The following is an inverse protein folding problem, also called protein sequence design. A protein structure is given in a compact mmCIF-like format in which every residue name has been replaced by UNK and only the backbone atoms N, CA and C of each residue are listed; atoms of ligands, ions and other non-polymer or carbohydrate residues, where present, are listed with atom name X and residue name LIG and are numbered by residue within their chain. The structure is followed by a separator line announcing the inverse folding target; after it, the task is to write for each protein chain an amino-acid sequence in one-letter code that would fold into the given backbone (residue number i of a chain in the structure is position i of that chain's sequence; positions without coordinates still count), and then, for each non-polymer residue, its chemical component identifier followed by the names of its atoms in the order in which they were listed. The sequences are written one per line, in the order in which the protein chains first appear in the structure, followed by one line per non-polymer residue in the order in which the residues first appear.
data_IF_539674404645
#
_entry.id   IF_539674404645
#
_cell.length_a   1.000
_cell.length_b   1.000
_cell.length_c   1.000
_cell.angle_alpha   90.00
_cell.angle_beta   90.00
_cell.angle_gamma   90.00
#
_symmetry.space_group_name_H-M   'P 1'
#
loop_
_entity.id
_entity.type
_entity.pdbx_description
1 polymer ?
#
# COMPACT_ATOMS: atom_id res chain seq x y z
N UNK A 1 34.17 -42.71 30.27
CA UNK A 1 33.56 -43.16 29.06
C UNK A 1 32.59 -43.86 29.63
N UNK A 2 32.06 -44.63 30.82
CA UNK A 2 31.05 -44.77 30.97
C UNK A 2 29.84 -44.05 31.70
N UNK A 3 29.73 -42.62 32.01
CA UNK A 3 29.03 -41.79 31.97
C UNK A 3 28.47 -41.25 31.09
N UNK A 4 29.77 -41.14 29.51
CA UNK A 4 29.34 -40.27 28.21
C UNK A 4 28.50 -41.47 27.74
N UNK A 5 28.92 -42.77 27.51
CA UNK A 5 28.30 -43.95 26.48
C UNK A 5 26.84 -43.93 27.41
N UNK A 6 26.32 -43.75 29.06
CA UNK A 6 25.22 -43.71 29.30
C UNK A 6 23.83 -42.52 29.11
N UNK A 7 24.99 -41.38 28.69
CA UNK A 7 24.53 -40.02 28.39
C UNK A 7 23.69 -40.09 27.17
N UNK A 8 24.68 -40.06 25.90
CA UNK A 8 24.12 -40.63 24.82
C UNK A 8 23.78 -41.73 24.39
N UNK A 9 23.14 -42.93 24.99
CA UNK A 9 22.12 -43.62 25.43
C UNK A 9 20.76 -43.40 25.53
N UNK A 10 20.80 -42.62 27.06
CA UNK A 10 19.58 -41.40 27.09
C UNK A 10 19.13 -40.18 25.68
N UNK A 11 20.23 -39.67 25.24
CA UNK A 11 19.71 -39.05 24.00
C UNK A 11 19.03 -39.77 23.09
N UNK A 12 19.75 -40.97 22.32
CA UNK A 12 19.04 -41.84 21.26
C UNK A 12 17.98 -42.38 21.78
N UNK A 13 17.69 -42.41 22.98
CA UNK A 13 16.23 -43.03 23.04
C UNK A 13 15.49 -42.32 23.51
N UNK A 14 15.60 -40.57 23.72
CA UNK A 14 15.01 -39.68 23.74
C UNK A 14 14.52 -39.33 22.40
N UNK A 15 15.19 -39.49 21.28
CA UNK A 15 15.08 -39.21 19.51
C UNK A 15 14.14 -40.17 19.44
N UNK A 16 14.51 -41.05 19.74
CA UNK A 16 13.54 -42.28 19.15
C UNK A 16 12.06 -42.14 19.79
N UNK A 17 11.76 -41.22 20.79
CA UNK A 17 10.59 -40.81 21.64
C UNK A 17 9.44 -39.70 20.68
N UNK A 18 10.53 -39.16 19.44
CA UNK A 18 9.92 -37.81 18.81
C UNK A 18 9.25 -36.54 19.88
N UNK A 19 9.94 -37.08 21.25
CA UNK A 19 9.49 -35.41 22.03
C UNK A 19 10.64 -35.01 22.11
N UNK A 20 10.49 -34.12 21.94
CA UNK A 20 11.68 -32.44 21.85
C UNK A 20 11.80 -32.33 23.79
N UNK A 21 10.86 -32.78 24.52
CA UNK A 21 11.00 -32.09 26.10
C UNK A 21 12.19 -33.70 26.55
N UNK A 22 11.70 -34.50 26.45
CA UNK A 22 12.75 -35.81 26.49
C UNK A 22 14.18 -35.06 26.21
N UNK A 23 14.01 -35.12 24.86
CA UNK A 23 15.54 -34.66 24.39
C UNK A 23 16.14 -33.51 25.26
N UNK A 24 15.25 -32.66 25.93
CA UNK A 24 15.60 -31.64 26.66
C UNK A 24 16.57 -32.40 28.03
N UNK A 25 15.28 -32.47 28.52
CA UNK A 25 15.99 -33.73 29.78
C UNK A 25 17.12 -34.36 29.68
N UNK A 26 17.52 -35.09 28.33
CA UNK A 26 18.76 -35.84 27.66
C UNK A 26 19.83 -35.27 27.92
N UNK A 27 19.19 -34.25 27.31
CA UNK A 27 20.55 -33.08 27.07
C UNK A 27 21.10 -32.33 28.44
N UNK A 28 20.35 -32.50 29.73
CA UNK A 28 20.61 -31.95 31.33
C UNK A 28 21.58 -33.22 31.40
N UNK A 29 21.81 -34.12 31.09
CA UNK A 29 22.70 -35.47 32.09
C UNK A 29 24.37 -34.88 31.05
N UNK A 30 24.32 -33.86 30.65
CA UNK A 30 25.93 -33.64 29.87
C UNK A 30 26.27 -32.55 30.65
N UNK A 31 27.70 -32.81 31.61
CA UNK A 31 28.26 -31.83 32.13
C UNK A 31 28.59 -30.36 31.21
N UNK A 32 28.69 -29.14 31.73
CA UNK A 32 29.22 -28.33 31.35
C UNK A 32 31.15 -28.46 30.54
N UNK A 33 31.43 -29.42 31.53
CA UNK A 33 32.76 -29.36 31.20
C UNK A 33 33.16 -30.79 30.02
N UNK A 34 32.06 -31.08 29.80
CA UNK A 34 32.05 -31.93 28.74
C UNK A 34 32.94 -31.23 27.10
N UNK A 35 34.07 -32.13 26.96
CA UNK A 35 34.58 -31.77 25.54
C UNK A 35 33.84 -32.59 24.11
N UNK A 36 33.21 -31.63 23.78
CA UNK A 36 32.53 -32.43 22.50
C UNK A 36 33.32 -32.84 21.45
N UNK A 37 34.23 -32.91 21.67
CA UNK A 37 35.19 -32.97 19.93
C UNK A 37 35.36 -34.54 19.52
N UNK A 38 35.46 -35.25 20.28
CA UNK A 38 35.11 -36.95 20.33
C UNK A 38 33.67 -37.08 19.48
N UNK A 39 32.74 -36.50 20.25
CA UNK A 39 31.46 -36.72 19.66
C UNK A 39 30.38 -35.54 18.67
N UNK A 40 31.20 -34.79 18.36
CA UNK A 40 30.76 -34.12 17.44
C UNK A 40 29.66 -34.63 16.35
N UNK A 41 30.48 -35.49 15.86
CA UNK A 41 29.28 -36.57 14.49
C UNK A 41 28.36 -36.56 14.69
N UNK A 42 27.65 -37.38 16.29
CA UNK A 42 26.83 -37.51 16.70
C UNK A 42 25.30 -36.45 16.74
N UNK A 43 26.08 -35.07 17.90
CA UNK A 43 25.26 -34.23 17.63
C UNK A 43 25.06 -33.49 16.54
N UNK A 44 26.11 -33.70 15.37
CA UNK A 44 25.18 -33.13 14.10
C UNK A 44 24.56 -34.06 13.33
N UNK A 45 24.22 -35.36 13.90
CA UNK A 45 23.05 -36.47 13.37
C UNK A 45 21.90 -36.20 13.89
N UNK A 46 22.28 -35.86 15.41
CA UNK A 46 20.46 -35.58 16.31
C UNK A 46 19.89 -34.60 15.71
N UNK A 47 21.07 -33.36 15.22
CA UNK A 47 20.08 -31.94 15.25
C UNK A 47 19.82 -32.04 13.76
N UNK A 48 20.44 -32.65 12.72
CA UNK A 48 19.58 -32.88 11.20
C UNK A 48 18.49 -33.65 11.89
N UNK A 49 18.17 -34.67 12.39
CA UNK A 49 17.02 -35.87 12.79
C UNK A 49 15.66 -34.57 13.31
N UNK A 50 16.46 -33.92 14.75
CA UNK A 50 15.49 -32.94 15.19
C UNK A 50 14.73 -31.65 14.50
N UNK A 51 15.83 -31.29 13.57
CA UNK A 51 15.13 -30.68 12.43
C UNK A 51 14.05 -30.88 11.62
N UNK A 52 14.39 -31.71 11.40
CA UNK A 52 13.30 -32.56 10.44
C UNK A 52 11.34 -32.84 11.11
N UNK A 53 11.49 -32.38 12.31
CA UNK A 53 10.41 -32.44 13.19
C UNK A 53 9.49 -31.37 13.40
N UNK A 54 8.35 -31.61 13.47
CA UNK A 54 7.35 -30.24 13.73
C UNK A 54 7.85 -29.36 15.38
N UNK A 55 8.42 -28.75 15.00
CA UNK A 55 8.93 -27.95 16.40
C UNK A 55 8.05 -26.82 16.93
N UNK A 56 7.47 -26.48 15.92
CA UNK A 56 6.10 -25.41 16.54
C UNK A 56 5.13 -26.31 17.80
N UNK A 57 5.33 -27.79 17.89
CA UNK A 57 4.56 -28.07 19.09
C UNK A 57 4.96 -26.73 20.25
N UNK A 58 6.61 -26.93 20.89
CA UNK A 58 6.43 -25.96 21.75
C UNK A 58 7.73 -25.39 21.41
N UNK A 59 7.63 -24.14 21.10
CA UNK A 59 8.70 -23.26 20.62
C UNK A 59 10.00 -22.74 21.53
N UNK A 60 9.48 -22.91 22.66
CA UNK A 60 10.84 -22.44 23.57
C UNK A 60 11.88 -24.10 24.10
N UNK A 61 11.19 -25.19 24.18
CA UNK A 61 11.86 -26.28 24.19
C UNK A 61 12.81 -26.71 22.93
N UNK A 62 11.78 -26.67 22.04
CA UNK A 62 12.62 -26.73 20.20
C UNK A 62 14.38 -25.43 20.82
N UNK A 63 13.57 -24.16 20.47
CA UNK A 63 15.02 -23.34 20.74
C UNK A 63 15.93 -24.10 21.82
N UNK A 64 15.47 -24.17 23.11
CA UNK A 64 16.78 -24.46 24.23
C UNK A 64 17.38 -25.46 23.78
N UNK A 65 16.84 -26.58 22.98
CA UNK A 65 17.12 -27.67 22.97
C UNK A 65 18.33 -27.69 21.34
N UNK A 66 17.48 -26.77 20.53
CA UNK A 66 18.79 -26.67 19.29
C UNK A 66 19.72 -25.51 19.65
N UNK A 67 19.56 -24.73 20.66
CA UNK A 67 20.93 -24.05 20.94
C UNK A 67 21.87 -24.63 21.79
N UNK A 68 21.17 -25.44 22.99
CA UNK A 68 22.40 -26.84 23.75
C UNK A 68 23.23 -27.24 22.54
N UNK A 69 21.98 -27.97 21.71
CA UNK A 69 23.59 -29.04 20.55
C UNK A 69 24.08 -28.32 19.92
N UNK A 70 23.72 -27.01 19.25
CA UNK A 70 24.45 -26.27 18.48
C UNK A 70 25.73 -25.60 19.07
N UNK A 71 25.83 -25.53 20.33
CA UNK A 71 26.62 -25.02 21.47
C UNK A 71 27.98 -25.81 21.89
N UNK A 72 27.37 -27.41 21.41
CA UNK A 72 28.89 -28.18 21.80
C UNK A 72 28.71 -28.62 20.28
N UNK A 73 28.79 -27.88 19.56
CA UNK A 73 29.85 -28.15 18.20
C UNK A 73 30.83 -27.07 18.11
N UNK A 74 32.08 -27.96 18.65
CA UNK A 74 33.23 -27.02 18.93
C UNK A 74 34.43 -27.04 17.58
N UNK A 75 34.01 -27.11 16.61
CA UNK A 75 34.70 -27.23 15.41
C UNK A 75 33.89 -26.00 14.49
N UNK A 76 34.55 -25.11 14.40
CA UNK A 76 33.42 -23.78 13.53
C UNK A 76 32.99 -24.39 12.00
N UNK A 77 33.87 -25.19 11.25
CA UNK A 77 33.73 -25.84 10.00
C UNK A 77 32.38 -26.30 9.98
N UNK A 78 32.19 -27.37 10.89
CA UNK A 78 31.00 -28.17 10.84
C UNK A 78 29.98 -27.25 11.58
N UNK A 79 30.17 -26.23 12.76
CA UNK A 79 28.83 -25.17 13.14
C UNK A 79 28.07 -24.57 11.66
N UNK A 80 29.43 -24.14 11.11
CA UNK A 80 28.92 -22.99 9.87
C UNK A 80 27.94 -24.31 9.03
N UNK A 81 28.44 -25.29 8.67
CA UNK A 81 27.75 -26.47 7.51
C UNK A 81 26.46 -26.59 8.16
N UNK A 82 26.41 -26.75 9.66
CA UNK A 82 24.98 -26.97 10.15
C UNK A 82 23.83 -26.23 10.20
N UNK A 83 24.65 -24.72 10.25
CA UNK A 83 23.68 -23.25 10.06
C UNK A 83 23.38 -23.11 8.53
N UNK A 84 24.39 -23.50 7.37
CA UNK A 84 23.92 -23.14 6.24
C UNK A 84 22.84 -24.79 5.61
N UNK A 85 22.25 -25.71 6.38
CA UNK A 85 21.90 -26.82 6.78
C UNK A 85 20.32 -26.32 7.09
N UNK A 86 20.46 -25.77 8.04
CA UNK A 86 19.28 -25.25 8.86
C UNK A 86 18.55 -24.40 7.95
N UNK A 87 19.31 -23.63 7.18
CA UNK A 87 18.45 -22.25 6.93
C UNK A 87 18.67 -22.47 5.25
N UNK A 88 18.89 -23.74 4.88
CA UNK A 88 18.13 -24.64 3.62
C UNK A 88 16.50 -25.08 3.74
N UNK A 89 16.57 -25.85 4.73
CA UNK A 89 15.50 -26.40 5.02
C UNK A 89 14.23 -26.08 5.74
N UNK A 90 14.70 -24.38 5.79
CA UNK A 90 13.85 -23.50 6.34
C UNK A 90 12.87 -23.57 7.81
N UNK A 91 12.98 -24.20 8.32
CA UNK A 91 12.52 -24.93 9.84
C UNK A 91 12.16 -23.78 10.63
N UNK A 92 11.24 -23.29 10.75
CA UNK A 92 10.63 -22.27 11.75
C UNK A 92 11.24 -21.18 12.70
N UNK A 93 11.88 -22.19 13.97
CA UNK A 93 12.45 -21.71 15.25
C UNK A 93 14.08 -21.88 14.97
N UNK A 94 14.57 -22.70 14.22
CA UNK A 94 15.77 -22.98 13.88
C UNK A 94 16.53 -22.13 12.78
N UNK A 95 16.11 -21.55 11.95
CA UNK A 95 16.55 -20.66 11.19
C UNK A 95 16.87 -19.41 12.05
N UNK A 96 15.82 -18.92 12.76
CA UNK A 96 16.37 -17.49 13.80
C UNK A 96 17.95 -17.98 14.45
N UNK A 97 18.25 -19.18 15.09
CA UNK A 97 19.19 -19.32 15.94
C UNK A 97 20.53 -19.87 14.84
N UNK A 98 20.15 -20.11 13.65
CA UNK A 98 21.66 -20.51 13.03
C UNK A 98 21.84 -18.87 12.31
N UNK A 99 20.94 -18.48 12.31
CA UNK A 99 21.19 -16.68 11.79
C UNK A 99 21.86 -15.94 12.52
N UNK A 100 21.31 -16.21 14.01
CA UNK A 100 22.26 -15.43 15.07
C UNK A 100 23.43 -15.96 15.15
N UNK A 101 23.69 -17.50 14.89
CA UNK A 101 25.07 -17.76 15.17
C UNK A 101 26.16 -17.51 14.05
N UNK A 102 25.20 -17.75 12.67
CA UNK A 102 26.36 -16.88 11.83
C UNK A 102 26.56 -15.48 12.07
N UNK A 103 25.38 -14.55 12.33
CA UNK A 103 26.08 -13.50 11.88
C UNK A 103 27.46 -12.89 13.33
N UNK A 104 27.05 -13.57 14.58
CA UNK A 104 27.85 -13.85 15.62
C UNK A 104 29.47 -14.05 15.33
N UNK A 105 29.70 -15.26 14.10
CA UNK A 105 30.52 -15.21 13.70
C UNK A 105 31.24 -15.01 12.46
N UNK A 106 30.37 -13.61 11.88
CA UNK A 106 30.92 -12.93 10.61
C UNK A 106 30.35 -13.88 9.35
N UNK A 107 29.60 -15.22 9.70
CA UNK A 107 29.91 -16.10 8.22
C UNK A 107 28.59 -15.40 7.51
N UNK A 108 28.51 -15.42 6.39
CA UNK A 108 27.71 -15.02 4.88
C UNK A 108 27.80 -16.43 4.40
N UNK A 109 26.34 -16.47 3.31
CA UNK A 109 25.99 -17.62 2.59
C UNK A 109 26.87 -16.86 1.30
N UNK A 110 27.12 -18.19 0.23
CA UNK A 110 27.47 -18.30 -0.59
C UNK A 110 26.30 -17.88 -1.83
N UNK A 111 27.19 -17.29 -3.02
CA UNK A 111 25.61 -17.30 -4.09
C UNK A 111 24.99 -17.71 -4.32
N UNK A 112 25.47 -19.24 -4.33
CA UNK A 112 24.64 -20.53 -4.96
C UNK A 112 23.73 -20.57 -3.71
N UNK A 113 24.34 -20.77 -2.56
CA UNK A 113 23.46 -21.16 -1.20
C UNK A 113 22.12 -20.12 -0.87
N UNK A 114 22.52 -18.64 -1.41
CA UNK A 114 21.46 -17.67 -1.45
C UNK A 114 20.40 -18.07 -1.65
N UNK A 115 20.88 -18.38 -3.45
CA UNK A 115 19.93 -19.06 -4.37
C UNK A 115 18.80 -20.14 -3.90
N UNK A 116 19.50 -21.14 -3.21
CA UNK A 116 19.03 -22.36 -2.67
C UNK A 116 18.01 -21.33 -1.60
N UNK A 117 18.62 -21.06 -1.07
CA UNK A 117 17.60 -20.43 0.70
C UNK A 117 16.65 -19.59 0.28
N UNK A 118 16.51 -18.98 -1.04
CA UNK A 118 15.73 -17.87 -1.81
C UNK A 118 14.29 -19.12 -2.07
N UNK A 119 14.99 -19.81 -2.87
CA UNK A 119 14.12 -20.93 -3.20
C UNK A 119 13.34 -21.50 -2.20
N UNK A 120 14.08 -22.44 -1.44
CA UNK A 120 13.29 -22.99 -0.26
C UNK A 120 12.32 -22.06 0.64
N UNK A 121 12.27 -20.66 0.74
CA UNK A 121 11.66 -19.53 1.00
C UNK A 121 10.60 -19.58 0.49
N UNK A 122 10.48 -19.53 -0.83
CA UNK A 122 9.33 -19.46 -1.86
C UNK A 122 8.43 -20.85 -1.93
N UNK A 123 9.17 -21.58 -1.79
CA UNK A 123 8.16 -23.13 -1.30
C UNK A 123 7.81 -23.07 0.15
N UNK A 124 7.84 -22.57 0.87
CA UNK A 124 7.57 -23.17 2.14
C UNK A 124 6.68 -21.85 2.89
N UNK A 125 5.76 -20.77 2.05
CA UNK A 125 5.15 -19.40 2.56
C UNK A 125 3.94 -19.95 3.07
N UNK A 126 3.43 -21.12 2.93
CA UNK A 126 1.95 -21.48 2.81
C UNK A 126 1.41 -22.16 4.20
N UNK A 127 2.43 -22.67 5.03
CA UNK A 127 1.86 -23.48 6.37
C UNK A 127 1.84 -23.29 7.30
N UNK A 128 2.54 -21.97 7.79
CA UNK A 128 2.86 -22.05 9.11
C UNK A 128 1.88 -20.70 9.62
N UNK A 129 1.97 -20.66 11.18
CA UNK A 129 1.62 -19.58 12.01
C UNK A 129 2.25 -18.41 11.38
N UNK A 130 1.05 -17.07 11.18
CA UNK A 130 2.01 -16.02 11.17
C UNK A 130 2.94 -15.16 11.33
N UNK A 131 2.82 -15.43 12.86
CA UNK A 131 4.11 -15.25 13.98
C UNK A 131 5.14 -15.91 13.54
N UNK A 132 5.31 -17.01 13.06
CA UNK A 132 6.42 -17.58 12.65
C UNK A 132 7.01 -17.53 11.81
N UNK A 133 6.00 -17.21 10.85
CA UNK A 133 6.39 -16.92 9.27
C UNK A 133 7.11 -15.73 9.33
N UNK A 134 7.05 -14.16 10.10
CA UNK A 134 7.38 -13.13 10.33
C UNK A 134 8.95 -13.35 11.28
N UNK A 135 9.02 -14.28 12.00
CA UNK A 135 10.53 -14.44 12.74
C UNK A 135 11.59 -14.73 11.57
N UNK A 136 10.92 -16.20 11.07
CA UNK A 136 11.79 -17.10 10.39
C UNK A 136 12.09 -15.90 9.16
N UNK A 137 10.99 -15.21 8.58
CA UNK A 137 11.25 -14.08 7.40
C UNK A 137 12.43 -12.69 8.04
N UNK A 138 12.16 -12.44 8.95
CA UNK A 138 13.23 -11.28 9.55
C UNK A 138 14.61 -11.79 9.66
N UNK A 139 14.84 -13.08 9.87
CA UNK A 139 15.63 -13.94 10.08
C UNK A 139 16.71 -14.25 8.59
N UNK A 140 16.01 -14.45 7.82
CA UNK A 140 16.12 -14.87 6.42
C UNK A 140 16.72 -13.54 5.78
N UNK A 141 15.88 -12.42 5.91
CA UNK A 141 16.13 -11.20 5.63
C UNK A 141 17.55 -10.67 6.18
N UNK A 142 17.92 -10.92 6.88
CA UNK A 142 18.94 -10.34 7.64
C UNK A 142 20.52 -11.10 7.36
N UNK A 143 20.61 -12.46 7.46
CA UNK A 143 21.67 -13.01 6.58
C UNK A 143 21.44 -12.82 5.21
N UNK A 144 20.51 -13.28 4.50
CA UNK A 144 20.57 -12.55 2.88
C UNK A 144 20.89 -11.37 2.76
N UNK A 145 20.49 -10.41 2.96
CA UNK A 145 21.43 -9.15 3.25
C UNK A 145 22.74 -8.80 3.82
N UNK A 146 23.22 -9.51 4.82
CA UNK A 146 24.36 -9.44 5.08
C UNK A 146 25.32 -10.51 3.54
N UNK A 147 24.85 -11.37 3.13
CA UNK A 147 25.68 -12.07 2.03
C UNK A 147 25.43 -11.33 0.89
N UNK A 148 24.82 -10.58 0.79
CA UNK A 148 24.68 -8.79 -0.49
C UNK A 148 23.76 -9.66 -1.09
N UNK A 149 22.82 -10.41 -0.60
CA UNK A 149 21.49 -10.18 -1.79
C UNK A 149 20.53 -8.95 -1.87
N UNK A 150 20.23 -8.32 -3.55
CA UNK A 150 19.98 -7.61 -4.11
C UNK A 150 19.00 -7.01 -3.22
N UNK A 151 18.67 -5.82 -3.21
CA UNK A 151 17.61 -5.09 -1.93
C UNK A 151 16.24 -5.14 -2.43
N UNK A 152 16.28 -5.34 -3.87
CA UNK A 152 14.34 -5.78 -4.18
C UNK A 152 14.04 -6.66 -3.78
N UNK A 153 14.98 -8.09 -3.79
CA UNK A 153 14.47 -8.86 -3.03
C UNK A 153 13.68 -9.52 -1.62
N UNK A 154 15.15 -8.44 -0.67
CA UNK A 154 14.52 -8.32 0.59
C UNK A 154 12.94 -7.07 0.99
N UNK A 155 12.91 -6.38 -0.14
CA UNK A 155 11.81 -6.20 0.26
C UNK A 155 10.62 -6.63 -0.33
N UNK A 156 10.55 -7.68 -1.84
CA UNK A 156 9.47 -8.21 -1.67
C UNK A 156 9.24 -9.52 -0.57
N UNK A 157 10.16 -9.74 -0.14
CA UNK A 157 10.25 -10.95 1.31
C UNK A 157 9.36 -10.38 2.60
N UNK A 158 9.90 -9.23 2.80
CA UNK A 158 8.99 -8.40 3.79
C UNK A 158 7.65 -7.92 3.42
N UNK A 159 7.69 -7.18 2.30
CA UNK A 159 5.77 -6.90 1.91
C UNK A 159 5.49 -8.29 1.42
N UNK A 160 5.39 -8.81 1.51
CA UNK A 160 4.50 -10.45 1.10
C UNK A 160 3.95 -10.89 2.78
N UNK A 161 5.13 -10.33 3.98
CA UNK A 161 4.53 -10.87 5.14
C UNK A 161 3.85 -10.14 5.78
N UNK A 162 4.35 -8.24 5.39
CA UNK A 162 3.19 -7.31 5.99
C UNK A 162 1.44 -7.65 5.44
N UNK A 163 1.41 -8.07 4.11
CA UNK A 163 0.13 -8.83 3.66
C UNK A 163 -0.22 -9.44 4.16
N UNK A 164 0.49 -10.46 5.11
CA UNK A 164 -0.33 -11.74 5.91
C UNK A 164 -0.57 -11.36 7.33
N UNK A 165 0.26 -10.29 8.13
CA UNK A 165 0.50 -10.19 9.24
C UNK A 165 -1.00 -9.28 9.00
N UNK A 166 -1.27 -8.35 7.92
CA UNK A 166 -2.46 -7.34 8.35
C UNK A 166 -3.65 -8.68 8.08
N UNK A 167 -3.65 -8.92 7.13
CA UNK A 167 -4.99 -10.34 6.76
C UNK A 167 -5.61 -11.04 8.34
N UNK A 168 -4.60 -11.18 8.99
CA UNK A 168 -4.33 -12.08 10.04
C UNK A 168 -4.98 -10.92 11.16
N UNK A 169 -5.04 -10.00 11.30
CA UNK A 169 -4.76 -8.80 12.30
C UNK A 169 -3.91 -9.27 13.48
N UNK A 170 -2.64 -9.42 13.47
CA UNK A 170 -1.33 -9.38 14.60
C UNK A 170 -0.23 -8.17 14.59
N UNK A 171 0.24 -8.49 15.65
CA UNK A 171 0.63 -7.16 15.49
C UNK A 171 2.08 -7.57 15.26
N UNK A 172 2.68 -5.90 14.69
CA UNK A 172 3.87 -6.63 14.00
C UNK A 172 5.03 -6.43 14.72
N UNK A 173 5.98 -7.84 14.90
CA UNK A 173 7.06 -7.92 15.76
C UNK A 173 7.87 -7.01 15.59
N UNK A 174 8.66 -5.95 16.49
CA UNK A 174 9.70 -4.61 16.38
C UNK A 174 11.19 -5.60 15.82
N UNK A 175 11.47 -6.84 15.86
CA UNK A 175 12.59 -7.21 15.22
C UNK A 175 12.30 -7.26 13.41
N UNK A 176 11.22 -7.37 12.89
CA UNK A 176 10.49 -7.24 11.78
C UNK A 176 10.58 -6.31 11.15
N UNK A 177 10.14 -4.96 12.24
CA UNK A 177 10.01 -3.66 11.84
C UNK A 177 11.05 -2.75 11.79
N UNK A 178 12.30 -3.06 12.34
CA UNK A 178 13.57 -2.81 12.14
C UNK A 178 14.13 -3.08 11.13
N UNK A 179 13.84 -4.47 10.65
CA UNK A 179 14.24 -5.39 9.36
C UNK A 179 13.79 -4.71 8.12
N UNK A 180 12.70 -4.08 8.30
CA UNK A 180 12.09 -3.65 7.11
C UNK A 180 12.35 -2.06 7.43
N UNK A 181 13.11 -1.14 8.24
CA UNK A 181 13.41 0.14 8.53
C UNK A 181 15.01 0.15 7.37
N UNK A 182 15.58 -1.23 7.38
CA UNK A 182 16.79 -0.89 6.63
C UNK A 182 16.07 -1.15 5.49
N UNK A 183 15.28 -2.39 4.72
CA UNK A 183 15.26 -2.62 3.64
C UNK A 183 14.69 -1.51 3.06
N UNK A 184 13.01 -0.98 3.40
CA UNK A 184 12.37 -0.18 3.03
C UNK A 184 12.19 1.35 4.16
N UNK A 185 13.08 1.86 4.37
CA UNK A 185 12.80 3.22 5.24
C UNK A 185 11.71 4.26 5.25
N UNK A 186 11.28 4.11 4.09
CA UNK A 186 10.04 5.46 3.89
C UNK A 186 8.59 4.25 3.87
N UNK A 187 8.59 3.30 4.27
CA UNK A 187 7.54 2.62 3.85
C UNK A 187 6.39 2.81 5.12
N UNK A 188 5.09 3.56 4.74
CA UNK A 188 3.86 3.70 5.61
C UNK A 188 4.19 3.26 6.75
N UNK A 189 3.84 2.17 7.14
CA UNK A 189 3.81 1.74 8.16
C UNK A 189 4.92 1.94 9.34
N UNK A 190 6.53 2.40 9.09
CA UNK A 190 6.97 2.51 9.98
C UNK A 190 6.64 3.99 10.46
N UNK A 191 6.09 4.93 9.40
CA UNK A 191 5.77 6.32 9.95
C UNK A 191 4.69 5.99 10.78
N UNK A 192 3.37 5.08 10.74
CA UNK A 192 2.29 4.67 11.36
C UNK A 192 2.59 4.00 12.46
N UNK A 193 3.36 2.91 12.39
CA UNK A 193 4.21 2.48 14.19
C UNK A 193 4.89 3.96 15.19
N UNK A 194 5.48 4.63 14.42
CA UNK A 194 5.93 5.87 14.68
C UNK A 194 5.18 6.97 15.61
N UNK A 195 4.14 7.23 15.15
CA UNK A 195 2.94 8.02 15.40
C UNK A 195 2.66 7.25 16.84
N UNK A 196 2.81 6.33 16.42
CA UNK A 196 1.88 5.13 18.06
C UNK A 196 2.52 5.54 18.95
N UNK A 197 3.27 6.52 19.51
CA UNK A 197 4.31 7.06 20.26
C UNK A 197 5.19 6.18 21.27
N UNK A 198 6.14 5.28 20.61
CA UNK A 198 6.93 4.38 21.19
C UNK A 198 8.75 4.96 21.22
N UNK A 199 8.56 5.36 21.93
CA UNK A 199 10.20 6.13 21.97
C UNK A 199 11.38 5.53 21.47
N UNK A 200 11.53 4.21 21.28
CA UNK A 200 12.48 3.65 20.69
C UNK A 200 12.46 3.10 19.06
N UNK A 201 11.49 3.90 18.24
CA UNK A 201 11.02 3.12 16.90
C UNK A 201 11.99 4.27 15.79
N UNK A 202 13.24 3.51 15.41
CA UNK A 202 13.57 3.54 14.04
C UNK A 202 14.71 4.93 13.53
N UNK A 203 16.11 4.73 12.97
CA UNK A 203 16.67 5.60 12.69
C UNK A 203 16.50 5.47 11.05
N UNK A 204 15.41 6.55 10.47
CA UNK A 204 15.19 6.87 8.95
C UNK A 204 16.55 7.25 8.74
N UNK A 205 17.03 6.60 7.77
CA UNK A 205 18.45 6.86 7.17
C UNK A 205 18.58 8.59 6.33
N UNK A 206 19.47 8.99 6.91
CA UNK A 206 19.40 10.66 7.20
C UNK A 206 19.83 11.02 5.40
N UNK A 207 18.65 11.29 4.93
CA UNK A 207 18.77 11.62 3.34
C UNK A 207 19.07 13.16 3.41
N UNK A 208 19.58 13.61 2.56
CA UNK A 208 20.11 14.76 2.69
C UNK A 208 19.49 15.79 2.05
N UNK A 209 19.12 15.26 0.73
CA UNK A 209 17.64 15.84 -0.04
C UNK A 209 16.54 15.96 0.53
N UNK A 210 15.77 16.67 0.49
CA UNK A 210 14.22 16.95 0.73
C UNK A 210 13.89 15.87 -0.76
N UNK A 211 14.11 16.15 -1.31
CA UNK A 211 13.84 16.00 -3.08
C UNK A 211 13.77 14.55 -3.42
N UNK A 212 15.48 13.63 -2.88
CA UNK A 212 15.47 12.07 -3.10
C UNK A 212 14.52 11.68 -1.77
N UNK A 213 14.73 12.61 -0.77
CA UNK A 213 13.30 11.47 0.23
C UNK A 213 11.90 11.71 0.10
N UNK A 214 11.54 12.68 -0.91
CA UNK A 214 10.03 12.87 -1.75
C UNK A 214 9.66 11.71 -2.36
N UNK A 215 10.56 11.50 -3.61
CA UNK A 215 10.39 10.80 -4.43
C UNK A 215 10.47 8.92 -3.97
N UNK A 216 11.49 9.04 -2.95
CA UNK A 216 10.97 7.51 -2.37
C UNK A 216 10.02 7.39 -1.63
N UNK A 217 9.44 8.54 -0.74
CA UNK A 217 8.20 8.04 0.11
C UNK A 217 7.39 8.06 -1.18
N UNK A 218 7.13 8.68 -2.19
CA UNK A 218 5.86 8.74 -3.11
C UNK A 218 5.91 7.61 -3.98
N UNK A 219 7.28 6.85 -4.01
CA UNK A 219 7.32 5.29 -4.77
C UNK A 219 6.30 4.69 -3.75
N UNK A 220 7.33 4.49 -2.21
CA UNK A 220 7.06 3.17 -1.22
C UNK A 220 5.38 3.52 -1.07
N UNK A 221 4.84 4.92 -0.55
CA UNK A 221 3.78 5.00 -0.80
C UNK A 221 2.44 4.31 -1.51
N UNK A 222 2.90 4.43 -3.21
CA UNK A 222 2.32 4.07 -4.28
C UNK A 222 2.47 2.70 -4.17
N UNK A 223 3.43 1.68 -4.38
CA UNK A 223 3.72 0.58 -4.26
C UNK A 223 2.86 -0.06 -2.91
N UNK A 224 2.84 0.39 -1.72
CA UNK A 224 1.81 -0.19 -0.69
C UNK A 224 0.41 -0.18 -0.80
N UNK A 225 0.02 0.88 -1.42
CA UNK A 225 -1.75 1.09 -1.96
C UNK A 225 -1.50 0.01 -3.01
N UNK A 226 -1.46 -0.70 -3.84
CA UNK A 226 -1.58 -1.57 -5.44
C UNK A 226 -2.25 -2.54 -5.11
N UNK A 227 -2.27 -3.06 -3.43
CA UNK A 227 -3.29 -4.27 -3.33
C UNK A 227 -4.09 -3.64 -2.10
N UNK A 228 -5.75 -3.61 -2.59
CA UNK A 228 -6.33 -3.08 -1.53
C UNK A 228 -6.59 -4.03 -0.69
N UNK A 229 -6.26 -3.61 1.12
CA UNK A 229 -6.70 -4.40 1.81
C UNK A 229 -7.48 -4.02 3.08
N UNK A 230 -7.94 -5.00 4.32
CA UNK A 230 -8.55 -4.67 5.37
C UNK A 230 -7.85 -3.38 5.96
N UNK A 231 -6.61 -3.54 6.12
CA UNK A 231 -5.53 -2.96 6.92
C UNK A 231 -5.84 -1.40 6.40
N UNK A 232 -5.75 -0.95 4.98
CA UNK A 232 -5.85 -0.24 4.69
C UNK A 232 -7.24 0.99 4.80
N UNK A 233 -8.17 0.06 5.36
CA UNK A 233 -9.33 0.33 5.49
C UNK A 233 -9.17 0.92 7.07
N UNK A 234 -8.50 -0.58 7.89
CA UNK A 234 -8.31 0.40 9.20
C UNK A 234 -7.40 1.19 9.48
N UNK A 235 -6.85 1.34 9.09
CA UNK A 235 -5.34 2.56 9.45
C UNK A 235 -5.86 3.51 8.44
N UNK A 236 -6.92 4.06 7.95
CA UNK A 236 -6.90 5.13 6.60
C UNK A 236 -6.58 7.02 7.68
N UNK A 237 -7.19 6.87 8.63
CA UNK A 237 -6.77 8.09 9.22
C UNK A 237 -5.16 8.21 9.36
N UNK A 238 -4.64 7.38 9.63
CA UNK A 238 -3.13 7.24 9.96
C UNK A 238 -2.42 7.38 8.48
N UNK A 239 -2.80 6.99 7.09
CA UNK A 239 -2.22 6.67 6.18
C UNK A 239 -2.27 8.17 5.41
N UNK A 240 -3.78 8.44 5.68
CA UNK A 240 -3.87 10.23 5.93
C UNK A 240 -2.69 11.04 6.34
N UNK A 241 -2.39 11.04 7.49
CA UNK A 241 -1.48 12.21 7.55
C UNK A 241 0.35 11.41 7.14
N UNK A 242 0.32 10.43 7.23
CA UNK A 242 1.36 9.80 6.03
C UNK A 242 1.00 10.74 4.78
N UNK A 243 0.06 10.65 3.95
CA UNK A 243 -0.04 11.17 2.36
C UNK A 243 -0.04 12.81 2.99
N UNK A 244 -0.51 13.41 4.22
CA UNK A 244 -0.38 14.83 4.27
C UNK A 244 0.96 15.22 4.67
N UNK A 245 2.05 14.37 4.94
CA UNK A 245 3.52 14.63 5.56
C UNK A 245 4.50 14.54 4.28
N UNK A 246 4.35 13.58 3.38
CA UNK A 246 4.91 13.78 2.03
C UNK A 246 4.18 14.76 0.90
N UNK A 247 3.19 15.32 0.95
CA UNK A 247 2.73 16.17 0.74
C UNK A 247 3.45 17.58 1.45
N UNK A 248 3.64 17.76 2.34
CA UNK A 248 3.97 18.52 2.89
C UNK A 248 5.53 18.84 2.15
N UNK A 249 6.20 17.62 2.64
CA UNK A 249 7.68 17.76 1.78
C UNK A 249 7.58 18.27 0.33
N UNK A 250 6.69 17.58 -0.71
CA UNK A 250 6.37 18.20 -1.64
C UNK A 250 6.37 19.86 -2.06
N UNK A 251 6.11 20.64 -1.13
CA UNK A 251 6.03 21.69 -0.91
C UNK A 251 7.20 22.45 -0.41
N UNK A 252 8.16 22.03 0.24
CA UNK A 252 9.53 22.24 0.54
C UNK A 252 10.61 21.75 -0.95
N UNK A 253 10.44 21.35 -2.38
CA UNK A 253 11.04 20.81 -2.89
C UNK A 253 11.35 21.79 -4.65
N UNK A 254 11.87 21.53 -4.95
CA UNK A 254 12.20 22.87 -6.16
C UNK A 254 10.14 22.47 -7.16
N UNK A 255 10.30 22.80 -8.15
CA UNK A 255 9.35 22.88 -9.18
C UNK A 255 9.02 21.47 -9.50
N UNK A 256 7.88 20.50 -10.01
CA UNK A 256 7.87 19.65 -10.30
C UNK A 256 7.52 19.86 -12.24
N UNK A 257 8.39 18.89 -12.66
CA UNK A 257 8.80 18.26 -13.93
C UNK A 257 7.93 17.53 -14.37
N UNK A 258 7.25 17.56 -16.15
CA UNK A 258 6.26 17.32 -16.60
C UNK A 258 6.73 15.51 -16.69
N UNK A 259 8.29 15.04 -16.76
CA UNK A 259 8.44 13.52 -16.54
C UNK A 259 8.13 13.11 -15.69
N UNK A 260 7.58 13.99 -14.35
CA UNK A 260 7.51 13.17 -13.19
C UNK A 260 5.63 12.92 -12.81
N UNK A 261 5.19 13.93 -13.74
CA UNK A 261 3.60 13.65 -14.24
C UNK A 261 2.48 11.94 -14.37
N UNK A 262 3.62 11.05 -14.54
CA UNK A 262 3.07 9.50 -13.91
C UNK A 262 2.90 9.32 -12.71
N UNK A 263 4.06 9.71 -11.96
CA UNK A 263 4.57 9.10 -10.83
C UNK A 263 3.55 9.77 -9.82
N UNK A 264 3.48 11.70 -10.12
CA UNK A 264 2.20 11.92 -9.39
C UNK A 264 1.20 11.97 -9.12
N UNK A 265 0.26 11.29 -10.38
CA UNK A 265 -0.68 10.59 -10.68
C UNK A 265 -0.97 9.41 -10.00
N UNK A 266 0.02 8.74 -9.93
CA UNK A 266 -0.11 7.13 -9.51
C UNK A 266 -0.32 7.40 -8.10
N UNK A 267 0.77 8.49 -7.42
CA UNK A 267 0.94 8.71 -6.33
C UNK A 267 -0.86 9.19 -5.75
N UNK A 268 -1.33 10.11 -6.08
CA UNK A 268 -2.47 10.50 -6.06
C UNK A 268 -3.93 9.90 -6.16
N UNK A 269 -3.49 8.60 -7.05
CA UNK A 269 -4.23 7.19 -7.30
C UNK A 269 -4.29 6.17 -5.73
N UNK A 270 -3.30 6.45 -5.65
CA UNK A 270 -3.03 5.78 -4.09
C UNK A 270 -3.43 6.28 -2.85
N UNK A 271 -3.51 7.09 -2.88
CA UNK A 271 -4.17 8.07 -2.11
C UNK A 271 -5.72 8.38 -1.82
N UNK A 272 -6.46 8.45 -2.96
CA UNK A 272 -7.40 8.27 -3.28
C UNK A 272 -8.58 6.77 -2.72
N UNK A 273 -7.46 5.47 -2.32
CA UNK A 273 -7.81 4.23 -1.92
C UNK A 273 -8.38 4.59 -0.18
N UNK A 274 -7.74 5.78 0.61
CA UNK A 274 -7.02 6.15 2.00
C UNK A 274 -8.75 6.38 2.07
N UNK A 275 -9.48 7.42 1.37
CA UNK A 275 -10.83 7.88 1.36
C UNK A 275 -12.43 6.64 1.77
N UNK A 276 -11.30 5.40 1.21
CA UNK A 276 -12.81 4.56 1.58
C UNK A 276 -12.81 3.39 3.31
N UNK A 277 -11.97 4.09 3.95
CA UNK A 277 -11.10 3.49 4.39
C UNK A 277 -12.05 4.15 6.54
N UNK A 278 -12.01 3.50 7.56
CA UNK A 278 -13.03 4.18 8.44
C UNK A 278 -12.11 5.46 9.05
N UNK A 279 -13.31 6.26 9.90
CA UNK A 279 -12.49 7.32 10.22
C UNK A 279 -12.81 8.76 9.12
N UNK A 280 -12.49 8.70 8.01
CA UNK A 280 -12.30 9.60 6.99
C UNK A 280 -13.77 9.70 7.16
N UNK A 281 -13.43 12.02 7.25
CA UNK A 281 -15.02 12.95 6.95
C UNK A 281 -14.62 13.32 6.33
N UNK A 282 -16.02 14.42 5.77
CA UNK A 282 -16.22 14.98 4.62
C UNK A 282 -15.16 16.56 4.61
N UNK A 283 -14.33 16.94 5.62
CA UNK A 283 -13.56 18.00 6.24
C UNK A 283 -12.09 16.99 5.50
N UNK A 284 -11.67 15.71 6.00
CA UNK A 284 -10.76 15.43 5.43
C UNK A 284 -10.81 15.23 4.01
N UNK A 285 -11.75 14.94 3.43
CA UNK A 285 -11.67 14.76 2.05
C UNK A 285 -11.88 16.25 1.69
N UNK A 286 -12.36 17.43 1.79
CA UNK A 286 -12.23 18.51 1.69
C UNK A 286 -10.84 19.63 1.26
N UNK A 287 -10.34 18.97 2.88
CA UNK A 287 -8.74 19.55 2.42
C UNK A 287 -7.64 18.79 1.53
N UNK A 288 -8.45 17.57 1.26
CA UNK A 288 -7.59 16.65 0.46
C UNK A 288 -7.78 17.23 -1.24
N UNK A 289 -9.20 17.80 -1.33
CA UNK A 289 -9.33 18.53 -2.77
C UNK A 289 -8.53 19.64 -2.98
N UNK A 290 -8.45 20.35 -2.04
CA UNK A 290 -7.67 21.70 -2.01
C UNK A 290 -5.77 21.67 -1.86
N UNK A 291 -5.43 19.86 -1.57
CA UNK A 291 -4.39 19.60 -1.57
C UNK A 291 -3.93 19.24 -3.38
N UNK A 292 -4.98 19.13 -3.60
CA UNK A 292 -4.82 18.17 -5.41
C UNK A 292 -4.41 19.89 -6.38
N UNK A 293 -5.16 20.91 -6.07
CA UNK A 293 -5.42 22.44 -6.50
C UNK A 293 -3.61 22.54 -6.70
N UNK A 294 -3.49 22.45 -5.10
CA UNK A 294 -2.13 22.72 -4.80
C UNK A 294 -1.16 21.88 -5.89
N UNK A 295 -0.74 20.50 -5.69
CA UNK A 295 -0.45 19.73 -6.44
C UNK A 295 -0.28 20.54 -8.41
N UNK A 296 -1.37 20.43 -9.00
CA UNK A 296 -1.28 21.10 -10.26
C UNK A 296 -0.47 22.46 -10.07
N UNK A 297 -0.85 23.23 -8.91
CA UNK A 297 -0.01 24.77 -8.88
C UNK A 297 2.12 24.31 -9.31
N UNK A 298 2.18 23.25 -8.53
CA UNK A 298 3.70 22.97 -8.32
C UNK A 298 4.34 22.08 -9.53
N UNK A 299 3.54 22.43 -10.71
CA UNK A 299 3.65 22.07 -12.22
C UNK A 299 3.92 23.52 -13.25
N UNK A 300 5.20 23.89 -13.97
CA UNK A 300 5.19 24.64 -14.63
C UNK A 300 3.74 25.10 -15.68
N UNK A 301 3.38 25.94 -15.85
CA UNK A 301 2.02 26.34 -16.77
C UNK A 301 1.30 25.82 -17.57
N UNK A 302 2.66 25.33 -18.64
CA UNK A 302 2.46 24.58 -19.56
C UNK A 302 2.29 22.87 -19.17
N UNK A 303 2.56 22.08 -18.06
CA UNK A 303 2.67 21.25 -17.65
C UNK A 303 1.77 20.92 -16.92
N UNK A 304 0.65 21.85 -15.87
CA UNK A 304 -0.36 21.60 -15.09
C UNK A 304 -1.45 21.73 -16.24
N UNK A 305 -1.85 21.85 -17.26
CA UNK A 305 -3.35 20.99 -18.18
C UNK A 305 -2.77 19.85 -18.39
N UNK A 306 -1.60 19.05 -18.38
CA UNK A 306 -1.07 18.02 -18.70
C UNK A 306 -1.22 16.97 -17.71
N UNK A 307 -0.70 17.48 -16.44
CA UNK A 307 -0.92 17.09 -15.35
C UNK A 307 -2.31 16.31 -15.06
N UNK A 308 -3.54 17.37 -15.18
CA UNK A 308 -4.74 17.41 -14.97
C UNK A 308 -5.17 16.32 -16.08
N UNK A 309 -5.19 16.07 -17.29
CA UNK A 309 -5.69 15.53 -18.06
C UNK A 309 -5.40 14.07 -17.80
N UNK A 310 -4.10 13.96 -17.19
CA UNK A 310 -3.18 12.66 -17.30
C UNK A 310 -3.96 11.64 -15.89
N UNK A 311 -4.28 12.99 -15.28
CA UNK A 311 -5.20 12.32 -13.67
C UNK A 311 -6.45 11.72 -14.27
N UNK A 312 -6.57 12.50 -15.00
CA UNK A 312 -8.72 12.46 -15.36
C UNK A 312 -8.83 11.15 -16.26
N UNK A 313 -8.00 11.12 -17.08
CA UNK A 313 -7.48 10.19 -18.22
C UNK A 313 -7.45 8.52 -17.41
N UNK A 314 -6.35 8.49 -16.43
CA UNK A 314 -6.33 7.27 -15.16
C UNK A 314 -7.26 7.04 -14.31
N UNK A 315 -8.04 8.36 -14.24
CA UNK A 315 -9.64 7.46 -13.59
C UNK A 315 -10.43 6.67 -14.51
N UNK A 316 -10.69 7.49 -15.65
CA UNK A 316 -11.50 7.03 -16.60
C UNK A 316 -11.09 5.84 -17.27
N UNK A 317 -9.76 5.35 -17.03
CA UNK A 317 -9.27 4.09 -17.59
C UNK A 317 -9.20 3.00 -16.33
N UNK A 318 -9.98 3.22 -14.81
CA UNK A 318 -10.42 2.48 -14.09
C UNK A 318 -11.52 1.87 -14.08
N UNK A 319 -12.27 1.15 -14.91
CA UNK A 319 -13.83 1.05 -15.03
C UNK A 319 -14.64 0.64 -13.49
N UNK A 320 -13.51 -0.34 -12.62
CA UNK A 320 -14.23 -0.76 -11.26
C UNK A 320 -13.99 0.09 -10.28
N UNK A 321 -13.40 0.87 -10.02
CA UNK A 321 -13.33 1.57 -9.09
C UNK A 321 -13.95 1.69 -7.85
N UNK A 322 -14.68 1.07 -6.87
CA UNK A 322 -15.24 1.40 -5.57
C UNK A 322 -14.74 2.40 -4.76
N UNK A 323 -13.87 3.73 -5.84
CA UNK A 323 -13.41 4.66 -4.94
C UNK A 323 -14.22 5.43 -4.23
N UNK A 324 -14.85 5.80 -3.21
CA UNK A 324 -16.25 6.25 -3.13
C UNK A 324 -16.49 7.62 -3.14
N UNK A 325 -15.23 8.50 -3.60
CA UNK A 325 -15.36 9.36 -3.73
C UNK A 325 -14.41 9.95 -5.28
N UNK A 326 -14.51 9.15 -6.07
CA UNK A 326 -14.02 9.42 -7.53
C UNK A 326 -14.55 10.79 -8.17
N UNK A 327 -15.91 11.07 -7.68
CA UNK A 327 -16.98 11.83 -8.59
C UNK A 327 -16.12 13.32 -7.85
N UNK A 328 -15.76 13.73 -6.60
CA UNK A 328 -15.65 14.67 -6.28
C UNK A 328 -14.55 15.13 -6.35
N UNK A 329 -13.07 14.00 -6.98
CA UNK A 329 -12.12 14.06 -6.76
C UNK A 329 -11.87 14.72 -8.33
N UNK A 330 -12.69 13.79 -9.44
CA UNK A 330 -12.97 14.65 -10.90
C UNK A 330 -13.29 15.87 -10.99
N UNK A 331 -14.87 16.36 -10.14
CA UNK A 331 -15.31 17.35 -10.18
C UNK A 331 -14.01 18.34 -9.63
N UNK A 332 -13.24 18.21 -8.78
CA UNK A 332 -11.70 19.52 -8.86
C UNK A 332 -11.51 19.33 -9.19
N UNK A 333 -10.54 17.88 -10.46
CA UNK A 333 -9.86 18.00 -11.49
C UNK A 333 -10.46 18.90 -12.51
N UNK A 334 -11.72 19.07 -12.57
CA UNK A 334 -12.23 20.18 -13.74
C UNK A 334 -12.49 21.33 -13.09
N UNK A 335 -12.64 21.87 -12.30
CA UNK A 335 -12.70 23.05 -11.14
C UNK A 335 -11.07 23.61 -11.17
N UNK A 336 -10.68 22.82 -10.94
CA UNK A 336 -9.24 23.27 -11.19
C UNK A 336 -8.49 23.34 -12.72
N UNK A 337 -8.83 23.30 -13.32
CA UNK A 337 -8.86 23.13 -14.59
C UNK A 337 -8.92 24.42 -15.45
N UNK A 338 -11.07 24.34 -15.10
CA UNK A 338 -11.43 25.79 -14.97
C UNK A 338 -11.04 26.79 -14.65
N UNK A 339 -10.92 26.90 -13.52
CA UNK A 339 -10.10 27.96 -13.04
C UNK A 339 -8.32 28.74 -13.53
N UNK A 340 -7.45 27.66 -13.66
CA UNK A 340 -6.53 27.98 -14.18
C UNK A 340 -6.63 27.98 -15.66
N UNK A 341 -7.91 27.57 -16.30
CA UNK A 341 -7.67 28.13 -18.07
C UNK A 341 -8.09 29.63 -18.17
N UNK A 342 -8.75 30.11 -17.33
CA UNK A 342 -10.17 31.35 -17.67
C UNK A 342 -9.88 32.04 -16.59
N UNK A 343 -9.30 31.73 -15.19
CA UNK A 343 -9.04 32.64 -14.31
C UNK A 343 -7.07 33.35 -14.38
N UNK A 344 -6.63 32.50 -15.21
CA UNK A 344 -5.23 33.09 -15.61
C UNK A 344 -5.34 33.19 -16.77
N UNK A 345 -6.39 33.11 -17.76
CA UNK A 345 -6.67 33.41 -19.50
C UNK A 345 -5.40 32.73 -20.20
N UNK A 346 -5.05 31.52 -19.41
CA UNK A 346 -3.75 30.92 -20.11
C UNK A 346 -3.91 29.52 -21.50
N UNK A 347 -3.18 30.22 -22.75
CA UNK A 347 -3.57 29.61 -24.13
C UNK A 347 -2.91 28.37 -23.52
N UNK A 348 -2.11 27.89 -23.06
CA UNK A 348 -1.65 26.34 -22.91
C UNK A 348 -2.97 25.42 -22.42
N UNK A 349 -4.10 25.81 -21.54
CA UNK A 349 -4.67 25.25 -21.39
C UNK A 349 -6.05 25.17 -22.41
N UNK A 350 -5.82 26.39 -23.38
CA UNK A 350 -6.84 26.72 -24.15
C UNK A 350 -6.80 25.13 -25.44
N UNK A 351 -5.26 25.13 -26.02
CA UNK A 351 -4.77 24.47 -26.69
C UNK A 351 -5.32 22.93 -26.48
N UNK A 352 -5.56 22.61 -24.97
CA UNK A 352 -5.87 21.44 -24.36
C UNK A 352 -7.11 21.01 -24.41
N UNK A 353 -7.81 22.28 -24.27
CA UNK A 353 -9.45 21.85 -23.71
C UNK A 353 -10.17 21.06 -24.96
N UNK A 354 -9.52 20.84 -25.77
CA UNK A 354 -10.37 20.18 -26.57
C UNK A 354 -10.54 18.30 -26.55
N UNK A 355 -9.42 18.12 -25.96
CA UNK A 355 -8.59 16.89 -25.26
C UNK A 355 -9.44 16.59 -23.42
N UNK A 356 -9.70 17.94 -22.77
CA UNK A 356 -9.78 17.71 -21.59
C UNK A 356 -11.46 17.46 -21.45
N UNK A 357 -11.91 17.99 -22.81
CA UNK A 357 -13.52 17.82 -22.78
C UNK A 357 -13.78 16.13 -23.36
N UNK A 358 -12.88 15.94 -24.51
CA UNK A 358 -13.13 14.60 -24.78
C UNK A 358 -12.96 13.59 -23.46
N UNK A 359 -12.31 13.75 -22.20
CA UNK A 359 -12.04 12.88 -21.31
C UNK A 359 -12.88 12.56 -20.59
N UNK A 360 -13.24 14.45 -20.32
CA UNK A 360 -15.17 14.35 -19.56
C UNK A 360 -16.32 13.36 -20.11
N UNK A 361 -16.32 13.60 -21.43
CA UNK A 361 -17.32 12.13 -22.08
C UNK A 361 -16.82 11.47 -21.90
N UNK A 362 -15.78 10.64 -21.37
CA UNK A 362 -15.69 9.18 -21.11
C UNK A 362 -16.08 8.70 -19.93
N UNK A 363 -16.48 9.95 -18.81
CA UNK A 363 -16.82 9.91 -17.63
C UNK A 363 -18.58 9.96 -17.45
N UNK A 364 -18.70 8.14 -16.90
CA UNK A 364 -20.53 8.30 -16.19
C UNK A 364 -20.20 7.68 -15.13
N UNK A 365 -21.28 8.22 -14.33
CA UNK A 365 -21.97 7.47 -13.07
C UNK A 365 -23.13 7.55 -12.95
N UNK A 366 -23.49 5.86 -12.85
CA UNK A 366 -24.53 5.28 -12.52
C UNK A 366 -25.31 5.99 -11.18
N UNK A 367 -24.32 6.30 -9.93
CA UNK A 367 -25.49 7.11 -9.44
C UNK A 367 -25.62 8.73 -9.03
N UNK A 368 -27.09 8.83 -8.99
CA UNK A 368 -27.38 10.31 -9.09
C UNK A 368 -26.71 11.21 -8.32
N UNK A 369 -26.59 11.41 -7.12
CA UNK A 369 -25.58 12.23 -6.21
C UNK A 369 -24.16 12.50 -6.53
N UNK A 370 -23.23 11.36 -7.43
CA UNK A 370 -22.36 11.43 -8.25
C UNK A 370 -22.32 12.13 -9.22
N UNK A 371 -22.97 11.50 -10.17
CA UNK A 371 -23.44 12.07 -11.36
C UNK A 371 -23.70 13.86 -11.00
N UNK A 372 -24.47 14.34 -10.15
CA UNK A 372 -24.81 15.39 -10.12
C UNK A 372 -23.24 16.42 -9.71
N UNK A 373 -22.50 15.82 -8.55
CA UNK A 373 -21.45 16.58 -8.52
C UNK A 373 -20.04 16.81 -9.70
N UNK A 374 -20.37 15.93 -10.19
CA UNK A 374 -19.58 16.13 -11.90
C UNK A 374 -20.27 16.61 -12.48
N UNK A 375 -21.72 16.77 -13.05
CA UNK A 375 -22.38 17.57 -14.25
C UNK A 375 -22.24 18.79 -13.70
N UNK A 376 -22.65 19.21 -12.55
CA UNK A 376 -21.88 20.71 -11.98
C UNK A 376 -20.74 21.21 -12.22
N UNK A 377 -19.81 20.35 -12.06
CA UNK A 377 -18.22 20.78 -12.69
C UNK A 377 -18.51 21.02 -14.17
N UNK A 378 -19.02 20.35 -14.52
CA UNK A 378 -18.63 20.32 -16.36
C UNK A 378 -19.58 21.41 -16.91
N UNK A 379 -20.99 21.81 -15.95
CA UNK A 379 -21.70 22.39 -16.73
C UNK A 379 -20.68 23.78 -16.20
N UNK A 380 -19.96 24.39 -15.35
CA UNK A 380 -19.14 25.38 -15.06
C UNK A 380 -18.30 25.58 -15.65
N UNK A 381 -17.67 24.70 -16.53
CA UNK A 381 -16.99 24.82 -17.08
C UNK A 381 -17.12 24.94 -18.77
N UNK A 382 -18.48 24.59 -19.17
CA UNK A 382 -18.96 24.46 -20.64
C UNK A 382 -19.26 26.44 -20.29
N UNK A 383 -19.66 26.96 -19.02
CA UNK A 383 -20.11 28.42 -18.82
C UNK A 383 -19.19 29.23 -18.99
N UNK A 384 -18.18 28.44 -18.55
CA UNK A 384 -16.85 29.16 -18.43
C UNK A 384 -16.46 29.87 -19.68
N UNK A 385 -16.12 28.88 -20.74
CA UNK A 385 -15.90 28.44 -22.16
C UNK A 385 -16.77 29.27 -22.94
N UNK A 386 -18.15 29.84 -22.91
CA UNK A 386 -18.57 30.54 -23.49
C UNK A 386 -18.61 32.06 -22.31
N UNK A 387 -18.64 32.32 -21.56
CA UNK A 387 -17.62 33.44 -21.36
C UNK A 387 -16.57 34.14 -21.35
N UNK A 388 -15.97 33.42 -21.61
CA UNK A 388 -14.42 33.95 -22.02
C UNK A 388 -14.62 34.09 -23.68
N UNK A 389 -15.23 33.73 -24.06
CA UNK A 389 -15.34 33.19 -25.75
C UNK A 389 -14.28 32.62 -26.43
N UNK A 390 -14.21 31.51 -25.98
CA UNK A 390 -12.52 30.21 -26.57
C UNK A 390 -13.59 29.27 -27.22
N UNK A 391 -12.73 29.47 -28.54
CA UNK A 391 -13.20 28.43 -29.14
C UNK A 391 -14.37 27.81 -29.74
N UNK A 392 -15.12 28.95 -30.41
CA UNK A 392 -16.17 28.80 -30.67
C UNK A 392 -16.93 27.33 -30.94
N UNK A 393 -15.95 27.05 -32.19
CA UNK A 393 -16.27 25.13 -32.91
C UNK A 393 -16.63 24.41 -31.84
N UNK A 394 -15.51 24.44 -30.99
CA UNK A 394 -15.43 23.72 -30.08
C UNK A 394 -16.38 23.73 -28.66
N UNK A 395 -16.98 24.88 -28.67
CA UNK A 395 -17.49 24.95 -27.53
C UNK A 395 -19.61 24.90 -28.35
N UNK A 396 -20.01 25.07 -29.57
CA UNK A 396 -21.02 24.48 -30.52
C UNK A 396 -20.43 22.67 -30.58
N UNK A 397 -19.73 22.22 -30.47
CA UNK A 397 -19.60 20.42 -30.17
C UNK A 397 -20.03 19.86 -28.77
N UNK A 398 -19.15 21.19 -27.82
CA UNK A 398 -19.06 20.91 -26.17
C UNK A 398 -21.54 20.97 -26.48
N UNK A 399 -21.63 21.60 -26.45
CA UNK A 399 -23.17 21.79 -26.50
C UNK A 399 -24.18 20.34 -26.72
N UNK A 400 -23.88 20.25 -28.07
CA UNK A 400 -24.71 19.21 -28.80
C UNK A 400 -24.20 18.10 -28.28
N UNK A 401 -22.10 17.54 -28.06
CA UNK A 401 -22.59 16.44 -27.76
C UNK A 401 -22.31 16.12 -26.37
N UNK A 402 -22.10 16.87 -25.45
CA UNK A 402 -21.70 16.97 -23.40
C UNK A 402 -23.25 17.58 -23.29
N UNK A 403 -23.62 19.16 -23.54
CA UNK A 403 -24.33 19.91 -22.54
C UNK A 403 -25.91 19.14 -22.83
N UNK A 404 -26.34 18.76 -23.74
CA UNK A 404 -27.74 18.22 -24.43
C UNK A 404 -27.83 16.70 -23.73
N UNK A 405 -26.71 15.61 -24.28
CA UNK A 405 -27.08 14.78 -23.70
C UNK A 405 -26.86 14.11 -21.98
N UNK A 406 -26.01 15.58 -21.63
CA UNK A 406 -26.01 15.13 -19.98
C UNK A 406 -27.26 15.70 -19.20
N UNK A 407 -28.34 16.84 -19.97
CA UNK A 407 -29.40 17.44 -19.57
C UNK A 407 -30.33 16.13 -19.95
N UNK A 408 -30.63 15.66 -20.65
CA UNK A 408 -31.23 14.38 -21.31
C UNK A 408 -31.67 13.53 -19.88
N UNK A 409 -30.17 13.16 -19.77
CA UNK A 409 -29.81 11.55 -18.58
C UNK A 409 -30.10 12.97 -17.12
N UNK A 410 -30.18 14.04 -17.09
CA UNK A 410 -30.82 14.79 -15.27
C UNK A 410 -32.14 14.28 -15.62
N UNK A 411 -32.72 14.73 -16.51
CA UNK A 411 -34.59 14.78 -16.71
C UNK A 411 -34.96 13.58 -16.47
N UNK A 412 -34.27 12.61 -17.32
CA UNK A 412 -34.24 10.80 -16.75
C UNK A 412 -34.50 10.39 -15.35
N UNK A 413 -33.25 11.31 -14.87
CA UNK A 413 -32.87 10.60 -13.52
C UNK A 413 -34.24 11.38 -13.01
N UNK A 414 -34.51 12.69 -13.07
CA UNK A 414 -35.86 13.67 -12.05
C UNK A 414 -37.14 12.78 -12.36
N UNK A 415 -37.08 11.97 -13.72
CA UNK A 415 -38.52 11.29 -13.98
C UNK A 415 -38.75 9.91 -13.55
N UNK A 416 -37.49 8.93 -13.77
CA UNK A 416 -37.25 7.86 -12.73
C UNK A 416 -37.65 7.87 -11.20
N UNK A 417 -37.29 8.89 -10.59
CA UNK A 417 -37.43 9.57 -9.56
C UNK A 417 -39.01 9.54 -8.76
N UNK A 418 -39.68 10.68 -9.60
CA UNK A 418 -40.65 10.70 -9.56
C UNK A 418 -41.57 9.66 -9.88
N UNK A 419 -41.46 8.46 -10.35
CA UNK A 419 -42.22 7.28 -10.67
C UNK A 419 -41.64 6.14 -9.10
N UNK A 420 -40.85 6.37 -8.43
CA UNK A 420 -40.23 5.64 -7.26
C UNK A 420 -40.99 6.66 -6.51
N UNK A 421 -41.26 7.53 -6.51
CA UNK A 421 -42.24 8.44 -5.11
C UNK A 421 -43.32 8.05 -4.81
N UNK A 422 -44.28 8.41 -6.25
CA UNK A 422 -45.15 7.37 -6.90
C UNK A 422 -45.93 6.18 -6.40
N UNK A 423 -44.65 5.14 -6.19
CA UNK A 423 -44.96 3.96 -5.90
C UNK A 423 -44.90 3.74 -4.73
N UNK A 424 -44.37 4.58 -3.79
CA UNK A 424 -44.72 4.37 -2.27
C UNK A 424 -45.68 3.80 -1.52
N UNK A 425 -45.80 2.91 -0.90
CA UNK A 425 -47.35 2.23 -0.38
C UNK A 425 -47.58 2.98 0.66
N UNK A 426 -46.71 3.38 1.99
CA UNK A 426 -46.20 4.01 2.94
C UNK A 426 -45.76 5.20 3.23
N UNK A 427 -46.10 6.12 4.19
CA UNK A 427 -45.68 7.24 4.95
C UNK A 427 -44.12 7.02 4.92
N UNK A 428 -43.91 6.01 5.83
CA UNK A 428 -42.35 5.22 6.23
C UNK A 428 -41.50 5.00 4.58
N UNK A 429 -42.11 4.35 4.02
CA UNK A 429 -41.58 4.23 2.74
C UNK A 429 -41.43 5.43 1.65
N UNK A 430 -42.25 6.15 2.25
CA UNK A 430 -41.90 7.79 1.13
C UNK A 430 -40.98 8.61 2.23
N UNK A 431 -40.84 8.22 3.18
CA UNK A 431 -39.37 9.15 4.43
C UNK A 431 -38.56 8.37 3.95
N UNK A 432 -38.05 6.76 3.52
CA UNK A 432 -37.11 6.41 3.79
C UNK A 432 -36.48 6.53 2.34
N UNK A 433 -37.27 6.71 1.09
CA UNK A 433 -37.09 7.07 -0.37
C UNK A 433 -36.40 8.74 -0.38
N UNK A 434 -36.98 9.30 0.56
CA UNK A 434 -36.71 10.66 0.57
C UNK A 434 -35.19 10.70 1.18
N UNK A 435 -35.12 10.11 2.32
CA UNK A 435 -33.78 10.01 2.75
C UNK A 435 -32.75 9.58 2.05
N UNK A 436 -33.42 8.36 1.22
CA UNK A 436 -32.16 7.76 -0.06
C UNK A 436 -31.98 9.14 -1.01
N UNK A 437 -33.21 9.64 -1.32
CA UNK A 437 -32.94 10.50 -2.17
C UNK A 437 -32.94 12.05 -2.14
N UNK A 438 -31.71 12.11 -0.85
CA UNK A 438 -30.74 13.47 -0.62
C UNK A 438 -30.52 14.25 -2.13
N UNK A 439 -30.52 13.81 -3.51
CA UNK A 439 -30.39 14.42 -4.52
C UNK A 439 -31.14 15.17 -5.23
N UNK A 440 -32.42 15.03 -4.42
CA UNK A 440 -33.50 15.78 -5.30
C UNK A 440 -33.33 17.00 -5.78
N UNK A 441 -33.10 18.05 -4.05
CA UNK A 441 -32.65 19.36 -4.22
C UNK A 441 -31.66 19.55 -4.76
N UNK A 442 -30.81 18.90 -5.28
CA UNK A 442 -29.57 19.27 -6.09
C UNK A 442 -30.22 19.20 -7.80
N UNK A 443 -31.36 19.01 -8.10
CA UNK A 443 -31.66 18.52 -9.39
C UNK A 443 -31.88 20.20 -9.94
N UNK A 444 -32.60 20.63 -9.15
CA UNK A 444 -32.70 21.79 -9.28
C UNK A 444 -32.25 23.06 -9.42
N UNK A 445 -30.82 22.73 -8.77
CA UNK A 445 -29.52 23.47 -8.62
C UNK A 445 -28.99 23.19 -10.30
N UNK A 446 -29.04 22.24 -10.24
CA UNK A 446 -28.08 21.45 -11.68
C UNK A 446 -29.08 21.87 -12.85
N UNK A 447 -29.98 21.89 -12.86
CA UNK A 447 -30.75 22.47 -13.83
C UNK A 447 -31.03 23.54 -14.08
N UNK A 448 -30.79 24.70 -12.95
CA UNK A 448 -30.23 26.06 -13.03
C UNK A 448 -28.67 26.24 -13.58
N UNK A 449 -27.90 25.39 -13.62
CA UNK A 449 -27.03 25.35 -13.92
C UNK A 449 -26.51 24.97 -15.40
N UNK A 450 -27.01 24.04 -15.54
CA UNK A 450 -27.15 23.75 -17.20
C UNK A 450 -27.71 25.13 -17.83
N UNK A 451 -29.03 25.44 -17.30
CA UNK A 451 -29.53 26.66 -18.00
C UNK A 451 -28.74 27.11 -18.08
N UNK A 452 -28.22 27.86 -17.09
CA UNK A 452 -26.97 29.08 -17.24
C UNK A 452 -25.77 29.01 -18.43
N UNK A 453 -25.02 27.72 -17.85
CA UNK A 453 -24.22 27.34 -19.05
C UNK A 453 -24.80 27.05 -20.77
N UNK A 454 -26.04 26.69 -20.81
CA UNK A 454 -26.97 26.73 -22.08
C UNK A 454 -26.79 28.64 -22.50
N UNK A 455 -27.65 29.27 -22.00
CA UNK A 455 -28.03 30.74 -22.47
C UNK A 455 -26.45 31.37 -22.59
N UNK A 456 -25.76 31.15 -22.20
CA UNK A 456 -24.14 31.63 -22.20
C UNK A 456 -23.62 31.32 -23.64
N UNK A 457 -23.75 29.66 -23.64
CA UNK A 457 -23.07 28.86 -25.14
C UNK A 457 -24.03 29.87 -26.00
N UNK A 458 -25.10 29.42 -26.21
CA UNK A 458 -25.97 30.29 -27.20
C UNK A 458 -25.85 31.44 -27.99
N UNK A 459 -25.87 32.73 -26.56
CA UNK A 459 -25.34 33.93 -26.75
C UNK A 459 -24.01 33.94 -27.29
N UNK A 460 -23.42 33.22 -27.13
CA UNK A 460 -21.48 32.94 -27.75
C UNK A 460 -21.47 32.64 -29.06
N UNK A 461 -22.48 31.63 -29.57
CA UNK A 461 -22.75 30.89 -30.86
C UNK A 461 -23.64 32.25 -31.78
N UNK A 462 -24.47 32.53 -31.10
CA UNK A 462 -25.05 34.18 -32.02
C UNK A 462 -24.24 35.38 -32.51
N UNK A 463 -23.35 35.63 -31.79
CA UNK A 463 -22.53 36.64 -31.44
C UNK A 463 -21.24 36.50 -33.15
N UNK A 464 -21.55 36.74 -33.87
CA UNK A 464 -21.00 36.63 -35.42
C UNK A 464 -19.84 36.45 -35.35
#
# INVERSE_FOLDING_TARGET
MTNLMSALSKLSQALDSKNIGEVLLALQNFDEEFSAEKCEDVFVRCLQEIISWDLTVSLEISETVVRQMMNRLENQAVLEEMCNYIIKQQSSVTVEIAVEIMIEHGWILRTDDCREVWKQIESAKNTEKIEILARRMTANCRILRLSGAPKRFLEKLLKDVIISLNANKVNIPMKFLNELAIVSPFHPILVIEDFKKDSEYFYIPHVVSEETRFHLEVKEFTNFFQIESTYHKEQACQMLQVFNQIYKRMELIPQLEAPEIDKIVEFWLAALRIFNGYGIGMNDITESAKLLEKTASRYSLKSRPLFLKHFLKKISEKKDTNIGLEPQVVATIITTYQRNAFGLRSPEFYEELGEFWALCLKIKYDDVYFATVYFSAVFALAQAQAVFKIKKELCREVYHKILQPMHEQLVDFVKLKQVESNKATSEEEVMRLEHQNIGASYFSILTCTYKNAEDRILEFMKEN
#
